data_IF_799940774155
#
_entry.id   IF_799940774155
#
_cell.length_a   1.000
_cell.length_b   1.000
_cell.length_c   1.000
_cell.angle_alpha   90.00
_cell.angle_beta   90.00
_cell.angle_gamma   90.00
#
_symmetry.space_group_name_H-M   'P 1'
#
loop_
_entity.id
_entity.type
_entity.pdbx_description
1 polymer ?
#
# COMPACT_ATOMS: atom_id res chain seq x y z
N UNK A 1 20.47 1.46 -5.20
CA UNK A 1 19.19 1.41 -5.65
C UNK A 1 18.73 0.43 -5.62
N UNK A 2 17.30 0.04 -4.93
CA UNK A 2 16.49 -1.54 -5.02
C UNK A 2 16.82 -2.04 -6.79
N UNK A 3 16.70 -3.77 -6.81
CA UNK A 3 16.77 -3.66 -8.09
C UNK A 3 15.15 -3.39 -8.54
N UNK A 4 15.44 -3.02 -9.56
CA UNK A 4 13.67 -2.92 -10.16
C UNK A 4 13.13 -3.63 -10.34
N UNK A 5 13.58 -5.25 -10.45
CA UNK A 5 12.91 -6.48 -10.11
C UNK A 5 12.41 -6.82 -8.72
N UNK A 6 13.02 -6.47 -7.97
CA UNK A 6 12.72 -6.10 -6.43
C UNK A 6 11.37 -5.86 -5.93
N UNK A 7 11.55 -4.63 -6.85
CA UNK A 7 10.17 -3.66 -6.62
C UNK A 7 9.33 -4.11 -7.32
N UNK A 8 9.07 -4.98 -8.42
CA UNK A 8 8.31 -5.12 -8.90
C UNK A 8 7.53 -6.07 -8.04
N UNK A 9 8.16 -6.66 -7.24
CA UNK A 9 7.51 -8.30 -6.58
C UNK A 9 7.16 -7.13 -5.52
N UNK A 10 7.30 -6.40 -4.86
CA UNK A 10 6.99 -5.81 -3.75
C UNK A 10 5.50 -5.35 -3.53
N UNK A 11 5.53 -4.75 -5.47
CA UNK A 11 3.77 -4.29 -5.85
C UNK A 11 2.83 -5.10 -6.10
N UNK A 12 3.40 -6.73 -6.34
CA UNK A 12 2.73 -7.64 -6.88
C UNK A 12 2.02 -8.24 -5.39
N UNK A 13 2.94 -7.99 -4.73
CA UNK A 13 2.88 -8.61 -3.04
C UNK A 13 1.75 -7.78 -2.54
N UNK A 14 1.75 -6.53 -2.56
CA UNK A 14 1.47 -5.55 -2.07
C UNK A 14 -0.02 -5.62 -2.94
N UNK A 15 -0.34 -5.26 -3.89
CA UNK A 15 -1.69 -5.04 -4.98
C UNK A 15 -2.85 -6.93 -4.02
N UNK A 16 -1.49 -7.84 -4.21
CA UNK A 16 -2.14 -9.05 -3.61
C UNK A 16 -3.25 -8.59 -2.42
N UNK A 17 -1.95 -8.50 -1.87
CA UNK A 17 -2.87 -8.19 -0.14
C UNK A 17 -3.43 -7.43 -0.10
N UNK A 18 -3.68 -5.65 -0.80
CA UNK A 18 -4.40 -5.29 -0.78
C UNK A 18 -5.72 -5.36 -1.51
N UNK A 19 -6.01 -6.42 -2.76
CA UNK A 19 -7.00 -7.06 -3.76
C UNK A 19 -8.74 -7.33 -2.72
N UNK A 20 -8.09 -7.64 -1.93
CA UNK A 20 -9.49 -8.39 -0.91
C UNK A 20 -10.24 -6.81 0.20
N UNK A 21 -9.63 -6.05 -0.40
CA UNK A 21 -10.07 -4.98 0.46
C UNK A 21 -10.77 -4.01 -0.19
N UNK A 22 -10.53 -3.79 -1.58
CA UNK A 22 -11.18 -2.94 -2.75
C UNK A 22 -12.63 -3.14 -2.82
N UNK A 23 -13.40 -4.03 -2.96
CA UNK A 23 -14.52 -4.08 -2.00
C UNK A 23 -15.04 -4.04 -0.74
N UNK A 24 -14.40 -3.80 0.32
CA UNK A 24 -14.75 -3.85 1.58
C UNK A 24 -15.09 -2.73 1.76
N UNK A 25 -16.29 -1.68 2.88
CA UNK A 25 -16.55 -0.31 3.51
C UNK A 25 -15.87 -0.60 4.98
N UNK A 26 -14.68 -0.02 5.17
CA UNK A 26 -13.85 0.25 6.49
C UNK A 26 -14.68 1.41 6.95
N UNK A 27 -15.40 1.14 8.18
CA UNK A 27 -15.96 1.68 8.79
C UNK A 27 -15.04 2.19 10.40
N UNK A 28 -14.84 3.01 10.95
CA UNK A 28 -13.77 2.97 12.02
C UNK A 28 -15.32 3.82 12.90
N UNK A 29 -15.55 2.94 14.02
CA UNK A 29 -16.75 3.28 14.96
C UNK A 29 -16.56 4.05 15.81
N UNK A 30 -14.93 4.33 15.90
CA UNK A 30 -15.07 5.46 17.24
C UNK A 30 -14.85 6.96 16.65
N UNK A 31 -15.03 7.35 15.28
CA UNK A 31 -14.92 8.65 15.00
C UNK A 31 -15.57 8.65 13.77
N UNK A 32 -16.81 7.48 13.06
CA UNK A 32 -17.32 8.11 11.84
C UNK A 32 -16.84 8.09 10.48
N UNK A 33 -15.52 7.98 10.40
CA UNK A 33 -14.59 8.57 9.24
C UNK A 33 -14.80 6.79 8.78
N UNK A 34 -15.89 6.42 7.87
CA UNK A 34 -15.80 5.47 6.21
C UNK A 34 -14.97 5.66 5.16
N UNK A 35 -13.68 4.73 5.09
CA UNK A 35 -13.11 5.04 3.77
C UNK A 35 -13.22 4.33 3.49
N UNK A 36 -13.28 3.80 1.89
CA UNK A 36 -13.09 3.13 0.83
C UNK A 36 -11.64 2.48 0.15
N UNK A 37 -11.51 1.68 0.11
CA UNK A 37 -10.11 1.23 -1.11
C UNK A 37 -10.80 1.31 -2.19
N UNK A 38 -9.78 1.85 -2.94
CA UNK A 38 -10.34 1.82 -4.85
C UNK A 38 -9.06 1.32 -5.19
N UNK A 39 -9.37 0.55 -6.82
CA UNK A 39 -8.03 0.19 -7.18
C UNK A 39 -7.33 1.30 -7.46
N UNK A 40 -7.71 2.66 -7.74
CA UNK A 40 -6.72 3.91 -7.91
C UNK A 40 -5.95 4.21 -7.11
N UNK A 41 -6.62 4.65 -5.57
CA UNK A 41 -6.20 5.08 -4.47
C UNK A 41 -4.82 3.61 -4.67
N UNK A 42 -5.25 2.40 -4.38
CA UNK A 42 -4.20 1.64 -4.44
C UNK A 42 -2.84 1.79 -5.44
N UNK A 43 -3.32 1.78 -6.80
CA UNK A 43 -2.13 2.23 -7.53
C UNK A 43 -1.55 3.54 -7.42
N UNK A 44 -1.94 4.52 -6.77
CA UNK A 44 -1.27 5.47 -6.21
C UNK A 44 -0.42 5.22 -4.75
N UNK A 45 -1.01 4.52 -4.31
CA UNK A 45 0.25 4.01 -3.12
C UNK A 45 1.28 3.05 -3.69
N UNK A 46 1.43 2.19 -4.65
CA UNK A 46 2.38 1.31 -5.32
C UNK A 46 2.85 1.81 -6.45
N UNK A 47 2.55 3.15 -6.96
CA UNK A 47 3.21 4.15 -7.79
C UNK A 47 4.60 4.07 -7.86
N UNK A 48 5.56 4.09 -8.82
CA UNK A 48 7.01 4.26 -8.75
C UNK A 48 7.15 5.79 -8.12
N UNK A 49 6.76 6.69 -8.67
CA UNK A 49 6.89 8.03 -7.80
C UNK A 49 6.58 7.97 -6.37
N UNK A 50 5.34 7.31 -6.25
CA UNK A 50 5.18 7.12 -4.49
C UNK A 50 6.07 7.00 -3.68
N UNK A 51 7.01 5.32 -4.84
CA UNK A 51 8.10 4.51 -3.86
C UNK A 51 9.36 5.18 -3.55
N UNK A 52 9.71 5.80 -4.77
CA UNK A 52 10.83 7.13 -4.88
C UNK A 52 10.54 8.49 -4.06
N UNK A 53 9.44 8.74 -3.50
CA UNK A 53 9.32 9.74 -2.58
C UNK A 53 9.65 9.38 -1.45
N UNK A 54 9.44 7.90 -1.05
CA UNK A 54 9.53 7.50 -0.07
C UNK A 54 11.05 7.22 0.55
N UNK A 55 11.69 6.70 -0.60
CA UNK A 55 13.03 6.56 -0.46
C UNK A 55 13.62 7.92 -0.54
N UNK A 56 13.54 8.82 -1.10
CA UNK A 56 14.05 10.48 -0.75
C UNK A 56 13.25 10.92 0.24
N UNK A 57 12.74 10.74 1.25
CA UNK A 57 12.18 10.80 2.42
C UNK A 57 13.15 9.32 3.61
N UNK A 58 13.90 8.98 3.16
CA UNK A 58 15.00 8.18 4.24
C UNK A 58 13.89 6.98 4.26
N UNK A 59 12.90 6.45 3.72
CA UNK A 59 12.58 4.98 3.46
C UNK A 59 13.02 4.06 2.92
N UNK A 60 13.21 2.97 3.52
CA UNK A 60 13.46 1.58 2.32
C UNK A 60 12.30 1.30 2.18
N UNK A 61 12.17 0.60 0.98
CA UNK A 61 11.25 0.35 -0.10
C UNK A 61 9.91 -1.02 0.39
N UNK A 62 10.87 -1.77 1.45
CA UNK A 62 10.35 -2.20 2.41
C UNK A 62 8.91 -2.13 3.26
N UNK A 63 9.86 -0.83 4.01
CA UNK A 63 8.92 -0.27 4.87
C UNK A 63 7.83 0.73 4.26
N UNK A 64 8.18 1.07 2.76
CA UNK A 64 6.79 2.17 2.21
C UNK A 64 5.82 0.69 1.94
N UNK A 65 5.79 -0.62 1.94
CA UNK A 65 5.28 -1.63 1.75
C UNK A 65 4.77 -2.26 2.80
N UNK A 66 5.47 -2.30 3.79
CA UNK A 66 4.99 -2.58 5.39
C UNK A 66 3.32 -2.72 5.66
N UNK A 67 2.92 -1.60 5.59
CA UNK A 67 1.44 -0.60 5.71
C UNK A 67 0.90 -1.78 5.13
N UNK A 68 1.17 -2.42 3.87
CA UNK A 68 0.07 -3.55 3.61
C UNK A 68 -0.11 -4.93 4.06
N UNK A 69 1.25 -5.23 4.85
CA UNK A 69 1.07 -6.87 5.75
C UNK A 69 0.39 -6.46 7.21
N UNK A 70 -0.13 -4.85 7.37
CA UNK A 70 -0.69 -4.50 8.89
C UNK A 70 -2.02 -4.24 8.65
N UNK A 71 -2.22 -4.07 7.54
CA UNK A 71 -3.78 -4.18 7.39
C UNK A 71 -4.12 -5.99 7.56
N UNK A 72 -3.87 -6.84 7.08
CA UNK A 72 -3.96 -8.03 7.62
C UNK A 72 -4.31 -8.36 9.09
N UNK A 73 -3.88 -7.70 10.02
CA UNK A 73 -3.80 -7.19 11.24
C UNK A 73 -4.94 -7.01 12.09
N UNK A 74 -5.82 -6.18 11.15
CA UNK A 74 -6.80 -4.86 11.54
C UNK A 74 -7.91 -6.00 11.45
#
# INVERSE_FOLDING_TARGET
MPDGKQLELLRKDFRKASGIYIKKMFEKKSNGISFKFNRLSLNKIGCIKSVQQSIKNGFEPEDHFQVARNIKQL
#
